data_IF_121989160978
#
_entry.id   IF_121989160978
#
_cell.length_a   1.000
_cell.length_b   1.000
_cell.length_c   1.000
_cell.angle_alpha   90.00
_cell.angle_beta   90.00
_cell.angle_gamma   90.00
#
_symmetry.space_group_name_H-M   'P 1'
#
loop_
_entity.id
_entity.type
_entity.pdbx_description
1 polymer ?
#
# COMPACT_ATOMS: atom_id res chain seq x y z
N UNK A 1 -9.67 3.30 3.85
CA UNK A 1 -9.62 2.03 3.51
C UNK A 1 -10.25 2.05 2.10
N UNK A 2 -9.42 1.53 1.55
CA UNK A 2 -9.78 1.14 -0.27
C UNK A 2 -9.95 -0.34 -0.79
N UNK A 3 -10.78 -0.60 -1.38
CA UNK A 3 -11.30 -1.88 -2.37
C UNK A 3 -10.88 -1.25 -3.74
N UNK A 4 -10.07 -2.49 -3.79
CA UNK A 4 -9.66 -2.18 -5.43
C UNK A 4 -10.18 -2.79 -6.35
N UNK A 5 -11.21 -3.76 -5.88
CA UNK A 5 -12.76 -4.13 -7.01
C UNK A 5 -13.29 -3.17 -7.87
N UNK A 6 -13.84 -2.05 -6.46
CA UNK A 6 -14.99 -0.53 -7.20
C UNK A 6 -13.90 0.18 -7.54
N UNK A 7 -12.40 0.05 -6.94
CA UNK A 7 -11.86 1.47 -7.23
C UNK A 7 -11.91 2.53 -6.51
N UNK A 8 -12.36 2.35 -5.54
CA UNK A 8 -13.20 3.79 -4.46
C UNK A 8 -12.69 3.23 -2.56
N UNK A 9 -12.60 4.23 -2.19
CA UNK A 9 -12.47 4.61 -0.82
C UNK A 9 -14.06 3.94 -0.32
N UNK A 10 -13.85 3.21 0.84
CA UNK A 10 -14.48 2.49 1.46
C UNK A 10 -15.44 2.66 2.98
N UNK A 11 -15.91 2.98 3.71
CA UNK A 11 -15.94 3.17 5.01
C UNK A 11 -16.62 1.40 5.26
N UNK A 12 -17.14 0.59 4.70
CA UNK A 12 -17.67 -0.94 4.95
C UNK A 12 -16.36 -1.59 5.72
N UNK A 13 -16.40 -2.28 6.78
CA UNK A 13 -15.69 -3.21 7.48
C UNK A 13 -15.22 -4.47 7.24
N UNK A 14 -15.71 -4.56 6.18
CA UNK A 14 -15.75 -6.09 5.27
C UNK A 14 -15.16 -5.90 3.78
N UNK A 15 -15.68 -5.06 3.32
CA UNK A 15 -15.12 -4.60 1.92
C UNK A 15 -13.96 -4.02 1.52
N UNK A 16 -13.12 -4.44 1.94
CA UNK A 16 -11.75 -3.11 1.74
C UNK A 16 -10.64 -4.32 1.89
N UNK A 17 -9.67 -4.06 0.88
CA UNK A 17 -8.29 -4.56 0.84
C UNK A 17 -7.10 -4.31 1.34
N UNK A 18 -7.17 -2.67 0.92
CA UNK A 18 -5.96 -1.96 1.96
C UNK A 18 -6.18 -0.80 2.97
N UNK A 19 -5.75 -0.37 3.79
CA UNK A 19 -6.12 0.45 4.83
C UNK A 19 -4.64 1.70 4.63
N UNK A 20 -4.94 3.11 4.77
CA UNK A 20 -3.82 3.96 4.97
C UNK A 20 -3.94 4.71 6.26
N UNK A 21 -2.89 4.57 7.31
CA UNK A 21 -2.78 5.20 8.24
C UNK A 21 -1.41 5.93 8.54
N UNK A 22 -1.62 7.14 8.46
CA UNK A 22 -0.01 7.77 8.82
C UNK A 22 0.68 7.67 7.48
N UNK A 23 1.73 6.83 7.47
CA UNK A 23 2.85 6.68 6.62
C UNK A 23 2.57 4.29 6.57
N UNK A 24 1.90 4.25 7.51
CA UNK A 24 1.36 2.61 7.33
C UNK A 24 0.38 2.86 6.82
N UNK A 25 0.52 1.36 5.80
CA UNK A 25 -0.30 0.67 5.16
C UNK A 25 -0.85 -0.73 5.36
N UNK A 26 -1.59 -1.30 5.99
CA UNK A 26 -2.41 -1.99 6.28
C UNK A 26 -3.23 -3.01 4.90
N UNK A 27 -3.00 -4.47 5.17
CA UNK A 27 -3.50 -5.31 4.48
C UNK A 27 -5.19 -5.91 5.37
N UNK A 28 -6.04 -6.21 4.21
CA UNK A 28 -7.26 -6.81 4.85
C UNK A 28 -6.79 -8.51 4.95
N UNK A 29 -5.75 -9.11 6.11
CA UNK A 29 -5.29 -10.48 6.21
C UNK A 29 -4.65 -10.50 7.18
N UNK A 30 -4.28 -11.55 8.03
CA UNK A 30 -3.34 -12.13 9.41
C UNK A 30 -4.07 -11.47 10.53
N UNK A 31 -3.72 -10.59 11.44
CA UNK A 31 -4.02 -10.38 12.60
C UNK A 31 -4.03 -8.57 12.75
N UNK A 32 -3.95 -8.30 13.87
CA UNK A 32 -4.12 -7.02 14.12
C UNK A 32 -2.32 -6.26 14.56
N UNK A 33 -2.02 -5.37 13.84
CA UNK A 33 -0.86 -4.85 14.25
C UNK A 33 -0.28 -4.45 15.43
N UNK A 34 -1.31 -4.03 16.58
CA UNK A 34 -1.32 -2.99 17.67
C UNK A 34 -1.08 -1.35 17.37
N UNK A 35 -1.23 -0.95 16.00
CA UNK A 35 -1.47 0.18 15.69
C UNK A 35 -3.00 0.55 16.18
N UNK A 36 -3.21 1.92 16.95
CA UNK A 36 -4.63 2.66 17.59
C UNK A 36 -5.48 2.46 16.36
N UNK A 37 -6.86 1.65 16.33
CA UNK A 37 -7.86 1.83 15.56
C UNK A 37 -7.32 1.53 14.35
N UNK A 38 -7.24 0.44 14.11
CA UNK A 38 -7.01 0.04 12.77
C UNK A 38 -7.88 -0.88 12.83
N UNK A 39 -8.62 -1.19 11.27
CA UNK A 39 -9.34 -2.23 11.12
C UNK A 39 -9.32 -3.29 11.04
N UNK A 40 -10.53 -3.89 11.84
CA UNK A 40 -10.82 -5.28 12.07
C UNK A 40 -10.66 -6.07 10.52
N UNK A 41 -9.90 -6.85 10.40
CA UNK A 41 -9.30 -8.02 9.30
C UNK A 41 -10.30 -9.03 9.32
N UNK A 42 -11.18 -9.55 7.82
CA UNK A 42 -11.84 -10.47 8.05
C UNK A 42 -11.66 -11.37 6.34
N UNK A 43 -10.54 -10.84 6.19
CA UNK A 43 -9.92 -11.35 4.59
C UNK A 43 -8.92 -12.12 4.85
N UNK A 44 -8.56 -12.35 3.45
CA UNK A 44 -6.70 -13.16 3.53
C UNK A 44 -5.75 -12.44 2.40
N UNK A 45 -6.30 -11.26 3.03
CA UNK A 45 -5.17 -10.11 2.31
C UNK A 45 -3.56 -10.10 2.63
N UNK A 46 -2.60 -9.94 1.51
CA UNK A 46 -1.03 -10.34 1.61
C UNK A 46 -0.85 -9.08 0.74
N UNK A 47 0.79 -8.70 1.13
CA UNK A 47 1.36 -7.83 0.59
C UNK A 47 2.77 -8.26 0.24
N UNK A 48 3.16 -8.13 -0.84
CA UNK A 48 4.43 -8.10 -0.99
C UNK A 48 4.90 -6.77 -1.79
N UNK A 49 6.41 -6.65 -1.65
CA UNK A 49 7.20 -5.60 -2.83
C UNK A 49 8.16 -5.69 -3.81
N UNK A 50 8.09 -5.33 -4.89
CA UNK A 50 8.72 -5.45 -5.75
C UNK A 50 9.49 -4.34 -6.34
N UNK A 51 10.53 -4.91 -6.72
CA UNK A 51 12.03 -3.79 -7.26
C UNK A 51 11.40 -3.93 -9.01
N UNK A 52 11.03 -2.19 -9.76
CA UNK A 52 10.93 -2.03 -11.03
C UNK A 52 10.31 -0.79 -11.16
N UNK A 53 9.85 -0.96 -12.10
CA UNK A 53 8.42 0.46 -12.79
C UNK A 53 7.43 -0.21 -12.56
N UNK A 54 6.20 0.31 -12.74
CA UNK A 54 4.78 -0.51 -12.63
C UNK A 54 4.54 -0.79 -13.61
N UNK A 55 5.22 -0.99 -14.98
CA UNK A 55 5.40 -1.44 -16.00
C UNK A 55 6.27 -3.06 -16.19
N UNK A 56 7.04 -2.96 -15.49
CA UNK A 56 8.31 -4.15 -15.39
C UNK A 56 7.74 -5.02 -14.80
N UNK A 57 6.73 -4.75 -13.41
CA UNK A 57 6.23 -6.15 -12.32
C UNK A 57 5.06 -6.52 -13.44
N UNK A 58 4.94 -7.77 -13.59
CA UNK A 58 4.13 -8.13 -14.75
C UNK A 58 3.45 -8.85 -13.95
N UNK A 59 4.11 -9.80 -13.06
CA UNK A 59 3.76 -11.35 -12.67
C UNK A 59 4.26 -11.40 -10.69
N UNK A 60 3.80 -11.92 -9.86
CA UNK A 60 3.91 -12.51 -8.83
C UNK A 60 4.98 -13.39 -8.69
N UNK A 61 5.68 -14.44 -9.62
CA UNK A 61 5.97 -15.60 -9.36
C UNK A 61 7.30 -15.46 -8.83
N UNK A 62 8.08 -14.29 -8.38
CA UNK A 62 9.02 -14.76 -7.15
C UNK A 62 8.85 -13.60 -5.96
N UNK A 63 7.72 -13.57 -5.60
CA UNK A 63 7.38 -12.79 -4.71
C UNK A 63 7.25 -13.76 -3.39
N UNK A 64 7.70 -13.09 -1.95
CA UNK A 64 6.99 -13.45 -1.31
C UNK A 64 6.29 -12.46 -0.53
N UNK A 65 4.83 -12.83 0.03
CA UNK A 65 4.04 -12.79 0.15
C UNK A 65 3.71 -12.84 1.57
N UNK A 66 3.73 -11.48 2.57
CA UNK A 66 3.36 -11.50 4.17
C UNK A 66 2.25 -11.13 4.22
N UNK A 67 1.36 -11.13 5.72
CA UNK A 67 0.58 -11.09 5.93
C UNK A 67 0.33 -9.85 7.26
N UNK A 68 -0.31 -8.81 7.87
CA UNK A 68 -0.33 -8.17 8.54
C UNK A 68 -0.07 -9.09 10.16
N UNK A 69 0.60 -8.87 11.08
CA UNK A 69 0.64 -9.19 12.24
C UNK A 69 1.14 -8.79 13.45
N UNK A 70 1.08 -9.29 15.03
CA UNK A 70 1.89 -8.67 15.69
C UNK A 70 2.90 -8.00 16.00
N UNK A 71 3.67 -8.77 15.04
CA UNK A 71 5.40 -8.05 14.93
C UNK A 71 5.06 -6.76 13.81
N UNK A 72 3.74 -6.79 13.09
CA UNK A 72 4.01 -4.87 12.45
C UNK A 72 2.94 -5.66 10.76
N UNK A 73 3.03 -4.20 10.34
CA UNK A 73 2.20 -4.47 8.94
C UNK A 73 3.02 -5.57 7.87
N UNK A 74 2.37 -5.87 6.97
CA UNK A 74 2.65 -7.18 5.72
C UNK A 74 4.01 -6.01 5.03
N UNK A 75 3.05 -4.87 4.78
CA UNK A 75 4.37 -3.57 4.14
C UNK A 75 5.18 -3.29 5.16
N UNK A 76 6.51 -3.15 5.79
CA UNK A 76 7.45 -2.96 6.34
C UNK A 76 7.37 -1.52 6.37
N UNK A 77 6.95 -0.65 7.87
CA UNK A 77 7.12 0.60 7.86
C UNK A 77 8.71 1.13 8.23
N UNK A 78 8.84 2.45 8.20
CA UNK A 78 9.97 3.27 8.59
C UNK A 78 10.76 3.45 7.19
N UNK A 79 11.52 4.66 7.42
CA UNK A 79 12.08 5.56 6.51
C UNK A 79 13.22 4.39 5.65
N UNK A 80 12.93 4.46 4.05
CA UNK A 80 14.10 3.53 3.42
C UNK A 80 13.28 1.97 3.66
N UNK A 81 12.74 1.47 4.47
CA UNK A 81 12.50 0.16 4.87
C UNK A 81 11.31 -0.56 3.91
N UNK A 82 10.37 0.41 3.06
CA UNK A 82 9.02 0.26 2.51
C UNK A 82 8.64 0.96 1.76
N UNK A 83 7.80 2.08 1.43
CA UNK A 83 7.51 2.36 0.21
C UNK A 83 8.06 3.84 0.18
N UNK A 84 8.27 4.11 1.39
CA UNK A 84 8.54 5.93 1.67
C UNK A 84 9.96 5.97 2.09
N UNK A 85 10.67 7.51 1.78
CA UNK A 85 11.89 8.06 2.78
C UNK A 85 10.97 9.06 3.40
N UNK A 86 12.06 9.14 4.84
CA UNK A 86 11.64 10.08 5.33
C UNK A 86 12.93 11.64 5.54
N UNK A 87 13.02 12.50 5.29
CA UNK A 87 14.24 13.48 4.85
C UNK A 87 14.49 13.84 6.29
N UNK A 88 13.79 13.94 7.14
CA UNK A 88 14.41 14.48 8.40
C UNK A 88 14.34 15.99 8.18
N UNK A 89 14.70 16.72 9.40
CA UNK A 89 15.03 18.13 9.15
C UNK A 89 16.22 18.83 8.21
N UNK A 90 16.07 19.49 7.60
CA UNK A 90 15.19 20.77 7.66
C UNK A 90 13.59 20.84 7.17
N UNK A 91 13.28 19.52 6.12
CA UNK A 91 11.93 19.82 5.10
C UNK A 91 11.44 18.47 5.76
N UNK A 92 11.38 17.68 6.50
CA UNK A 92 10.52 16.67 7.39
C UNK A 92 9.95 15.56 6.53
N UNK A 93 9.99 16.10 5.01
CA UNK A 93 9.97 15.65 4.03
C UNK A 93 9.31 13.86 3.48
N UNK A 94 8.01 13.17 3.74
CA UNK A 94 7.65 12.27 3.21
C UNK A 94 7.68 12.09 1.68
N UNK A 95 8.96 10.79 0.95
CA UNK A 95 8.54 11.10 -0.53
C UNK A 95 8.75 9.79 -0.88
N UNK A 96 7.60 8.79 -1.93
CA UNK A 96 7.73 7.80 -2.55
C UNK A 96 9.30 7.23 -2.53
N UNK A 97 9.67 6.08 -2.53
CA UNK A 97 10.88 5.76 -3.11
C UNK A 97 10.02 5.25 -4.54
N UNK A 98 11.30 5.74 -5.33
CA UNK A 98 11.14 5.32 -6.81
C UNK A 98 11.32 3.89 -7.12
N UNK A 99 10.54 3.22 -7.94
CA UNK A 99 11.04 1.87 -8.23
C UNK A 99 10.17 0.77 -7.10
N UNK A 100 9.70 1.22 -6.08
CA UNK A 100 9.10 0.38 -4.90
C UNK A 100 7.65 -0.20 -5.68
N UNK A 101 7.50 -0.71 -6.14
CA UNK A 101 5.56 -1.83 -6.39
C UNK A 101 5.18 -2.09 -5.18
N UNK A 102 4.21 -1.64 -4.37
CA UNK A 102 3.13 -2.62 -3.96
C UNK A 102 2.56 -3.75 -4.28
N UNK A 103 2.98 -4.93 -4.50
CA UNK A 103 2.10 -5.99 -4.84
C UNK A 103 1.06 -6.67 -3.70
N UNK A 104 -0.43 -6.75 -4.27
CA UNK A 104 -1.39 -7.14 -2.71
C UNK A 104 -2.14 -8.23 -3.40
N UNK A 105 -1.89 -9.18 -2.68
CA UNK A 105 -3.44 -9.92 -2.43
C UNK A 105 -4.73 -9.75 -1.90
N UNK A 106 -5.61 -9.37 -2.18
CA UNK A 106 -6.94 -8.96 -2.08
C UNK A 106 -7.49 -9.77 -1.10
N UNK A 107 -8.18 -9.21 -0.10
CA UNK A 107 -9.20 -10.00 0.66
C UNK A 107 -9.89 -11.33 0.62
N UNK A 108 -10.23 -11.47 -0.82
CA UNK A 108 -10.55 -12.52 -1.46
C UNK A 108 -9.57 -13.52 -2.34
N UNK A 109 -8.51 -12.77 -2.89
CA UNK A 109 -7.39 -14.01 -2.96
C UNK A 109 -7.49 -13.44 -4.85
N UNK A 110 -7.78 -12.20 -4.89
CA UNK A 110 -7.73 -11.63 -6.60
C UNK A 110 -5.76 -10.78 -6.71
N UNK A 111 -5.74 -10.06 -7.09
CA UNK A 111 -4.35 -9.72 -7.47
C UNK A 111 -4.77 -8.37 -7.56
N UNK A 112 -3.54 -7.19 -7.01
CA UNK A 112 -3.26 -5.67 -7.68
C UNK A 112 -1.82 -5.16 -7.22
N UNK A 113 -1.65 -4.47 -7.97
CA UNK A 113 -0.27 -3.80 -8.07
C UNK A 113 -0.68 -2.20 -7.65
N UNK A 114 0.19 -1.43 -6.76
CA UNK A 114 0.17 -0.21 -7.27
C UNK A 114 1.64 0.67 -6.58
N UNK A 115 1.27 1.80 -7.44
CA UNK A 115 2.93 2.76 -7.20
C UNK A 115 2.34 3.78 -6.81
N UNK A 116 3.34 4.30 -5.00
CA UNK A 116 2.81 5.72 -4.56
C UNK A 116 2.96 6.60 -5.45
N UNK A 117 2.89 7.91 -5.88
CA UNK A 117 3.13 8.77 -6.42
C UNK A 117 3.53 9.78 -5.40
N UNK A 118 2.74 10.38 -4.74
CA UNK A 118 2.57 11.10 -3.88
C UNK A 118 1.66 10.65 -2.41
N UNK A 119 2.65 11.40 -1.34
CA UNK A 119 2.04 11.24 0.18
C UNK A 119 1.33 12.75 0.65
N UNK A 120 1.15 13.71 -0.46
CA UNK A 120 0.63 14.79 -0.15
C UNK A 120 -0.79 15.22 -1.44
N UNK A 121 -1.91 15.77 -0.64
CA UNK A 121 -2.89 16.60 -1.29
C UNK A 121 -2.59 16.99 -2.74
N UNK A 122 -3.19 16.85 -3.57
CA UNK A 122 -3.30 17.02 -5.30
C UNK A 122 -1.40 17.00 -5.93
N UNK A 123 -0.58 16.37 -5.32
CA UNK A 123 0.42 15.57 -5.67
C UNK A 123 1.18 16.87 -5.89
N UNK A 124 1.97 17.89 -5.53
CA UNK A 124 2.64 18.88 -5.63
C UNK A 124 3.70 18.20 -5.89
N UNK A 125 4.22 18.71 -7.39
CA UNK A 125 5.64 18.35 -8.09
C UNK A 125 6.88 19.26 -7.30
N UNK A 126 6.53 19.76 -6.13
CA UNK A 126 7.16 20.34 -5.37
C UNK A 126 6.77 20.16 -3.93
N UNK A 127 6.95 19.43 -3.26
CA UNK A 127 6.21 19.15 -1.93
C UNK A 127 6.71 19.99 -0.98
N UNK A 128 6.27 20.45 -0.06
CA UNK A 128 6.53 21.04 1.54
C UNK A 128 5.89 20.62 2.24
N UNK A 129 6.52 20.03 3.54
CA UNK A 129 5.83 19.67 4.28
C UNK A 129 5.28 20.67 5.56
N UNK A 130 5.37 21.53 5.96
CA UNK A 130 4.88 22.71 6.58
C UNK A 130 3.91 23.16 6.05
N UNK A 131 3.60 23.21 4.68
CA UNK A 131 2.26 23.99 4.16
C UNK A 131 1.24 22.88 3.50
N UNK A 132 1.53 21.80 3.00
CA UNK A 132 0.80 20.89 2.54
C UNK A 132 0.31 19.85 2.90
N UNK A 133 -1.06 19.60 2.69
CA UNK A 133 -1.85 18.62 3.76
C UNK A 133 -0.98 17.28 3.57
N UNK A 134 -0.92 16.21 4.44
CA UNK A 134 0.01 14.74 4.23
C UNK A 134 -1.36 14.12 4.49
N UNK A 135 -0.28 12.93 4.79
CA UNK A 135 -1.67 11.34 4.38
C UNK A 135 -2.92 11.51 2.75
N UNK A 136 -2.67 12.47 2.05
CA UNK A 136 -3.13 11.82 1.28
C UNK A 136 -2.61 11.17 -0.53
N UNK A 137 -2.93 9.92 -0.62
CA UNK A 137 -2.09 9.00 -1.59
C UNK A 137 -2.62 9.39 -2.36
N UNK A 138 -1.68 9.21 -3.42
CA UNK A 138 -1.85 9.28 -4.74
C UNK A 138 -1.14 8.35 -5.23
N UNK A 139 -1.76 7.73 -6.11
CA UNK A 139 -1.14 6.21 -6.86
C UNK A 139 -1.80 5.77 -7.67
N UNK A 140 -0.88 5.25 -8.99
CA UNK A 140 -1.55 4.25 -9.50
C UNK A 140 -1.53 2.96 -9.11
N UNK A 141 -2.91 2.21 -10.03
CA UNK A 141 -2.74 0.85 -9.59
C UNK A 141 -3.36 -0.15 -10.93
N UNK A 142 -3.21 -1.44 -10.36
CA UNK A 142 -4.14 -2.18 -11.43
C UNK A 142 -4.80 -3.13 -10.51
N UNK A 143 -5.69 -3.72 -10.96
CA UNK A 143 -6.16 -4.70 -10.40
C UNK A 143 -6.62 -5.98 -11.37
N UNK A 144 -5.94 -7.26 -11.04
CA UNK A 144 -6.80 -8.61 -11.81
C UNK A 144 -7.46 -9.46 -11.11
N UNK A 145 -9.05 -9.21 -11.62
CA UNK A 145 -9.98 -10.29 -11.05
C UNK A 145 -9.64 -11.54 -10.66
N UNK A 146 -9.05 -12.38 -11.27
CA UNK A 146 -8.33 -13.47 -11.68
C UNK A 146 -7.95 -14.59 -10.50
N UNK A 147 -8.43 -14.67 -9.95
CA UNK A 147 -7.45 -15.15 -8.30
C UNK A 147 -6.68 -16.48 -8.72
N UNK A 148 -6.53 -17.29 -9.81
CA UNK A 148 -6.02 -18.33 -10.17
C UNK A 148 -4.78 -17.58 -10.97
N UNK A 149 -4.43 -16.66 -11.31
CA UNK A 149 -4.02 -15.79 -12.38
C UNK A 149 -2.45 -15.31 -11.24
N UNK A 150 -1.30 -15.22 -11.96
CA UNK A 150 0.14 -14.39 -11.69
C UNK A 150 -0.10 -13.45 -12.40
N UNK A 151 -0.08 -13.41 -12.86
CA UNK A 151 -0.61 -11.97 -13.43
C UNK A 151 -0.71 -10.43 -13.10
N UNK A 152 -0.28 -9.54 -13.51
CA UNK A 152 -0.44 -7.97 -12.82
C UNK A 152 0.10 -7.41 -13.87
N UNK A 153 -0.75 -7.72 -15.23
CA UNK A 153 -0.98 -6.76 -16.73
C UNK A 153 -2.86 -6.84 -16.92
#
# INVERSE_FOLDING_TARGET
KFDFASGEVTNDDNDWDIAFRGTSILVNGGSATGLAEEPARSGQGAAAIADGTFASVVSTGALTFSQDSASGPAIIPGSGNGWYNYAGAPTYLISPIPGKILVIRTRDGALAKLEILSYYKDAPSMPNAFSDQSQYYTFNYLYNPNKNSSSLE
#
